data_IF_909645203360
#
_entry.id   IF_909645203360
#
_cell.length_a   1.000
_cell.length_b   1.000
_cell.length_c   1.000
_cell.angle_alpha   90.00
_cell.angle_beta   90.00
_cell.angle_gamma   90.00
#
_symmetry.space_group_name_H-M   'P 1'
#
loop_
_entity.id
_entity.type
_entity.pdbx_description
1 polymer ?
#
# COMPACT_ATOMS: atom_id res chain seq x y z
N UNK A 1 0.08 48.50 19.88
CA UNK A 1 -0.65 48.45 20.69
C UNK A 1 -1.06 46.55 19.79
N UNK A 2 -0.92 46.46 18.64
CA UNK A 2 -1.49 44.95 18.15
C UNK A 2 -0.58 44.35 18.27
N UNK A 3 1.01 44.68 18.68
CA UNK A 3 1.85 43.35 19.10
C UNK A 3 1.43 42.86 20.57
N UNK A 4 1.00 43.70 21.77
CA UNK A 4 0.70 43.54 22.92
C UNK A 4 -0.51 42.25 23.38
N UNK A 5 -1.33 42.83 22.07
CA UNK A 5 -2.50 41.81 22.26
C UNK A 5 -2.08 40.32 21.68
N UNK A 6 -1.46 40.21 20.44
CA UNK A 6 -1.48 38.86 20.19
C UNK A 6 -0.06 38.53 21.23
N UNK A 7 0.70 39.01 22.05
CA UNK A 7 1.95 38.02 23.01
C UNK A 7 0.83 37.94 24.07
N UNK A 8 -0.71 38.85 24.76
CA UNK A 8 -1.38 38.10 25.15
C UNK A 8 -2.12 36.77 25.17
N UNK A 9 -2.92 37.25 23.62
CA UNK A 9 -3.65 35.89 23.62
C UNK A 9 -2.62 34.53 23.06
N UNK A 10 -1.47 34.73 22.54
CA UNK A 10 -0.43 33.43 22.58
C UNK A 10 0.20 33.02 24.09
N UNK A 11 0.09 33.73 24.91
CA UNK A 11 0.69 33.64 26.48
C UNK A 11 -0.85 32.49 26.87
N UNK A 12 -1.96 33.22 26.13
CA UNK A 12 -3.42 32.23 26.98
C UNK A 12 -3.34 30.75 26.67
N UNK A 13 -3.30 30.74 25.14
CA UNK A 13 -3.20 29.29 24.40
C UNK A 13 -2.33 28.63 24.53
N UNK A 14 -1.11 29.35 25.35
CA UNK A 14 0.17 28.55 25.66
C UNK A 14 0.14 27.46 27.01
N UNK A 15 -0.93 27.54 27.44
CA UNK A 15 -1.78 26.87 28.92
C UNK A 15 -2.23 25.57 28.74
N UNK A 16 -2.62 24.79 27.30
CA UNK A 16 -2.91 23.65 27.51
C UNK A 16 -1.55 22.83 26.57
N UNK A 17 -1.42 21.78 26.81
CA UNK A 17 -0.16 20.77 26.95
C UNK A 17 -0.08 20.28 25.77
N UNK A 18 0.00 21.20 24.43
CA UNK A 18 0.43 20.40 23.10
C UNK A 18 1.33 21.60 22.34
N UNK A 19 2.53 21.90 22.34
CA UNK A 19 2.86 22.97 22.11
C UNK A 19 3.92 22.58 20.78
N UNK A 20 3.37 24.02 19.59
CA UNK A 20 4.66 24.05 18.42
C UNK A 20 5.80 24.98 19.33
N UNK A 21 7.20 23.93 18.80
CA UNK A 21 8.05 24.82 19.37
C UNK A 21 8.38 26.38 18.99
N UNK A 22 9.02 27.15 20.10
CA UNK A 22 9.23 28.35 20.61
C UNK A 22 9.93 29.18 18.92
N UNK A 23 10.54 27.79 18.45
CA UNK A 23 11.23 28.97 16.78
C UNK A 23 9.77 28.96 15.73
N UNK A 24 8.75 28.05 15.96
CA UNK A 24 7.55 27.78 14.71
C UNK A 24 6.19 29.29 15.12
N UNK A 25 6.06 29.51 16.74
CA UNK A 25 5.54 30.86 16.85
C UNK A 25 6.85 31.95 16.60
N UNK A 26 7.77 31.73 16.56
CA UNK A 26 8.85 33.23 16.54
C UNK A 26 8.57 33.50 14.49
N UNK A 27 8.46 32.36 14.13
CA UNK A 27 8.40 31.91 12.32
C UNK A 27 7.18 32.66 11.75
N UNK A 28 5.95 32.24 12.34
CA UNK A 28 5.02 33.26 12.31
C UNK A 28 4.41 34.40 12.79
N UNK A 29 5.27 34.95 13.77
CA UNK A 29 5.43 36.32 13.95
C UNK A 29 6.47 37.19 13.22
N UNK A 30 7.47 36.35 12.28
CA UNK A 30 8.31 36.78 11.29
C UNK A 30 7.47 36.84 10.48
N UNK A 31 6.59 36.10 9.68
CA UNK A 31 5.43 35.85 8.77
C UNK A 31 4.57 37.26 8.98
N UNK A 32 3.81 37.64 9.88
CA UNK A 32 3.14 38.29 10.79
C UNK A 32 3.79 39.96 10.14
N UNK A 33 4.79 39.90 10.79
CA UNK A 33 5.77 41.20 10.59
C UNK A 33 5.79 41.43 8.78
N UNK A 34 5.95 40.86 8.32
CA UNK A 34 6.27 40.94 7.12
C UNK A 34 5.17 41.51 6.13
N UNK A 35 3.83 40.45 6.58
CA UNK A 35 2.58 41.31 6.17
C UNK A 35 2.57 43.08 6.85
N UNK A 36 2.46 42.83 8.10
CA UNK A 36 2.27 44.15 8.42
C UNK A 36 3.11 45.22 7.54
N UNK A 37 4.42 44.94 7.46
CA UNK A 37 5.43 45.96 6.41
C UNK A 37 5.27 45.89 4.86
N UNK A 38 4.44 44.81 4.01
CA UNK A 38 3.59 44.79 3.55
C UNK A 38 2.45 46.28 3.46
N UNK A 39 1.26 45.61 4.22
CA UNK A 39 0.65 46.71 4.35
C UNK A 39 1.14 48.07 4.48
N UNK A 40 2.00 48.41 5.49
CA UNK A 40 2.86 49.39 5.65
C UNK A 40 3.19 50.03 4.16
N UNK A 41 3.81 49.61 3.58
CA UNK A 41 4.40 50.08 1.61
C UNK A 41 3.13 50.45 0.92
N UNK A 42 1.89 49.40 0.84
CA UNK A 42 1.12 49.62 0.34
C UNK A 42 0.31 51.06 0.86
N UNK A 43 0.04 51.14 1.83
CA UNK A 43 -0.73 52.18 2.19
C UNK A 43 -0.31 53.61 1.95
N UNK A 44 1.34 53.88 2.42
CA UNK A 44 1.95 54.55 2.09
C UNK A 44 1.67 55.26 0.39
N UNK A 45 2.38 53.76 -0.20
CA UNK A 45 2.00 53.98 -1.87
C UNK A 45 0.76 54.43 -2.37
N UNK A 46 -0.30 54.30 -1.66
CA UNK A 46 -1.56 54.49 -1.79
C UNK A 46 -1.81 55.89 -1.09
N UNK A 47 -1.18 56.63 -0.63
CA UNK A 47 -1.87 57.76 0.48
C UNK A 47 -0.75 59.28 -0.52
N UNK A 48 0.20 58.96 -1.18
CA UNK A 48 -0.02 59.96 -2.09
C UNK A 48 -0.61 60.41 -3.10
N UNK A 49 -0.87 61.62 -2.78
CA UNK A 49 -2.09 62.43 -4.10
C UNK A 49 -2.52 61.82 -5.71
N UNK A 50 -1.12 62.01 -6.22
CA UNK A 50 -0.97 61.71 -7.79
C UNK A 50 -0.53 60.30 -7.94
N UNK A 51 -1.27 59.25 -7.76
CA UNK A 51 -0.91 58.07 -7.91
C UNK A 51 -0.42 57.50 -9.31
N UNK A 52 -1.31 58.54 -10.51
CA UNK A 52 -0.54 58.50 -12.16
C UNK A 52 0.66 57.36 -12.34
N UNK A 53 1.47 57.82 -11.69
CA UNK A 53 3.20 58.14 -12.01
C UNK A 53 3.11 56.72 -11.77
N UNK A 54 2.56 55.73 -10.73
CA UNK A 54 2.56 54.19 -10.00
C UNK A 54 2.48 53.80 -11.42
N UNK A 55 1.57 53.88 -11.73
CA UNK A 55 0.95 52.80 -13.02
C UNK A 55 1.17 53.12 -14.48
N UNK A 56 1.70 54.03 -14.44
CA UNK A 56 1.85 54.51 -15.77
C UNK A 56 2.87 53.83 -16.67
N UNK A 57 2.79 52.83 -17.59
CA UNK A 57 3.89 51.97 -18.18
C UNK A 57 5.02 52.80 -18.63
N UNK A 58 6.07 51.96 -17.94
CA UNK A 58 7.65 52.35 -18.35
C UNK A 58 7.88 51.58 -19.72
N UNK A 59 6.82 50.71 -19.39
CA UNK A 59 7.55 49.96 -21.26
C UNK A 59 6.22 49.44 -21.74
N UNK A 60 5.50 49.57 -22.80
CA UNK A 60 4.42 48.78 -23.23
C UNK A 60 4.61 48.40 -24.63
N UNK A 61 4.97 47.06 -24.67
CA UNK A 61 5.00 46.61 -26.54
C UNK A 61 4.26 45.14 -26.11
N UNK A 62 3.24 44.37 -27.29
CA UNK A 62 3.26 42.98 -27.25
C UNK A 62 2.03 42.99 -26.16
N UNK A 63 1.30 44.15 -26.13
CA UNK A 63 -0.06 44.00 -24.91
C UNK A 63 1.01 43.63 -23.39
N UNK A 64 1.87 44.10 -23.46
CA UNK A 64 2.23 43.85 -21.68
C UNK A 64 2.84 45.20 -21.16
N UNK A 65 1.92 45.88 -20.34
CA UNK A 65 2.38 47.10 -20.07
C UNK A 65 3.07 46.76 -18.56
N UNK A 66 4.50 46.96 -18.19
CA UNK A 66 4.87 46.77 -17.18
C UNK A 66 5.44 48.47 -16.42
N UNK A 67 4.36 48.50 -15.24
CA UNK A 67 4.33 49.46 -14.55
C UNK A 67 5.22 48.95 -12.99
N UNK A 68 5.64 50.56 -12.51
CA UNK A 68 6.64 50.36 -11.48
C UNK A 68 5.40 49.56 -10.41
N UNK A 69 4.75 50.18 -10.47
CA UNK A 69 3.26 49.24 -9.25
C UNK A 69 3.74 47.71 -9.61
N UNK A 70 3.35 47.32 -10.45
CA UNK A 70 3.82 45.73 -11.00
C UNK A 70 5.17 45.39 -11.09
N UNK A 71 6.28 45.63 -11.27
CA UNK A 71 7.60 45.49 -10.80
C UNK A 71 7.48 45.27 -9.04
N UNK A 72 6.89 46.54 -8.31
CA UNK A 72 6.98 46.21 -6.85
C UNK A 72 6.17 45.11 -6.41
N UNK A 73 4.95 44.58 -7.11
CA UNK A 73 3.92 43.72 -7.13
C UNK A 73 4.87 42.17 -7.01
N UNK A 74 5.70 42.08 -8.41
CA UNK A 74 6.30 41.31 -8.20
C UNK A 74 7.44 40.70 -6.98
N UNK A 75 8.17 41.66 -7.39
CA UNK A 75 9.23 41.30 -6.08
C UNK A 75 8.58 40.86 -4.68
N UNK A 76 7.44 41.72 -4.12
CA UNK A 76 6.94 41.70 -2.68
C UNK A 76 6.63 40.12 -2.88
N UNK A 77 5.74 39.71 -4.27
CA UNK A 77 5.17 38.42 -4.28
C UNK A 77 6.48 37.05 -4.06
N UNK A 78 7.54 37.48 -4.69
CA UNK A 78 8.46 36.35 -4.62
C UNK A 78 9.18 36.61 -3.38
N UNK A 79 9.67 37.57 -2.62
CA UNK A 79 10.30 37.61 -1.48
C UNK A 79 8.86 37.16 -0.30
N UNK A 80 8.03 36.76 -0.72
CA UNK A 80 6.78 36.55 0.19
C UNK A 80 6.58 35.21 0.29
N UNK A 81 6.63 34.27 -0.77
CA UNK A 81 6.75 33.29 -1.67
C UNK A 81 7.83 32.52 -0.50
N UNK A 82 8.99 33.19 -0.55
CA UNK A 82 10.53 32.87 -0.27
C UNK A 82 9.91 32.55 1.38
N UNK A 83 9.54 33.25 1.76
CA UNK A 83 9.39 33.09 3.20
C UNK A 83 8.57 32.43 3.70
N UNK A 84 7.40 31.86 2.70
CA UNK A 84 6.60 31.26 3.24
C UNK A 84 6.46 29.80 2.95
N UNK A 85 7.74 29.13 1.85
CA UNK A 85 8.33 28.22 1.53
C UNK A 85 9.34 28.14 2.66
N UNK A 86 9.98 28.49 3.30
CA UNK A 86 11.03 28.73 4.23
C UNK A 86 10.55 28.09 5.60
N UNK A 87 9.73 28.88 6.21
CA UNK A 87 8.87 28.62 7.08
C UNK A 87 7.93 26.78 6.46
N UNK A 88 7.35 26.43 6.02
CA UNK A 88 6.79 25.45 5.46
C UNK A 88 7.87 24.15 5.40
N UNK A 89 9.03 24.44 5.20
CA UNK A 89 10.09 23.43 4.77
C UNK A 89 10.82 23.28 6.37
N UNK A 90 11.10 24.36 7.10
CA UNK A 90 11.45 24.62 8.75
C UNK A 90 10.72 23.79 9.49
N UNK A 91 9.81 24.41 9.74
CA UNK A 91 8.95 24.04 10.69
C UNK A 91 7.52 23.21 10.70
N UNK A 92 7.24 22.44 9.27
CA UNK A 92 6.18 21.71 9.28
C UNK A 92 7.05 20.32 8.88
N UNK A 93 7.64 20.04 7.90
CA UNK A 93 8.85 19.12 6.80
C UNK A 93 9.73 18.70 7.78
N UNK A 94 10.42 19.35 8.20
CA UNK A 94 11.70 19.14 9.49
C UNK A 94 11.41 17.99 10.47
N UNK A 95 9.96 19.00 11.29
CA UNK A 95 9.54 17.73 12.51
C UNK A 95 9.09 16.04 11.93
N UNK A 96 8.36 16.28 10.68
CA UNK A 96 7.82 14.74 10.21
C UNK A 96 9.16 14.29 9.74
N UNK A 97 10.27 14.67 9.40
CA UNK A 97 11.25 13.83 8.84
C UNK A 97 11.97 13.41 10.14
N UNK A 98 11.78 14.25 11.32
CA UNK A 98 12.55 13.33 12.40
C UNK A 98 11.69 12.48 13.00
N UNK A 99 10.73 12.76 13.18
CA UNK A 99 9.54 11.62 13.47
C UNK A 99 9.23 9.94 13.02
N UNK A 100 9.86 10.01 11.72
CA UNK A 100 9.69 9.06 10.69
C UNK A 100 11.42 8.38 10.47
N UNK A 101 12.22 9.29 11.16
CA UNK A 101 13.64 9.15 10.81
C UNK A 101 14.01 9.04 9.89
N UNK A 102 13.49 9.94 8.67
CA UNK A 102 14.21 10.13 7.42
C UNK A 102 15.46 10.78 7.40
N UNK A 103 16.19 9.95 6.73
CA UNK A 103 17.62 10.31 6.57
C UNK A 103 18.04 11.71 6.14
N UNK A 104 18.58 12.43 6.44
CA UNK A 104 18.81 13.60 6.65
C UNK A 104 18.92 14.14 4.48
N UNK A 105 19.61 13.34 3.97
CA UNK A 105 19.86 13.65 2.86
C UNK A 105 18.64 13.50 1.89
N UNK A 106 18.08 12.63 2.46
CA UNK A 106 16.63 12.76 1.33
C UNK A 106 15.68 14.02 1.95
N UNK A 107 15.67 14.19 3.27
CA UNK A 107 14.77 15.36 4.27
C UNK A 107 15.50 16.51 3.11
N UNK A 108 16.77 17.01 3.00
CA UNK A 108 17.49 17.86 1.87
C UNK A 108 16.81 17.92 0.27
N UNK A 109 16.46 16.86 -0.27
CA UNK A 109 16.21 16.33 -1.29
C UNK A 109 14.69 16.97 -1.54
N UNK A 110 14.14 16.06 -0.57
CA UNK A 110 12.29 16.61 -0.66
C UNK A 110 12.16 18.07 -0.26
N UNK A 111 12.93 18.80 0.59
CA UNK A 111 13.29 20.52 0.95
C UNK A 111 13.37 20.77 -0.36
N UNK A 112 14.49 20.70 -1.20
CA UNK A 112 14.50 21.10 -2.54
C UNK A 112 13.60 21.17 -3.17
N UNK A 113 13.13 19.81 -4.09
CA UNK A 113 12.03 19.90 -4.93
C UNK A 113 10.75 20.63 -4.27
N UNK A 114 10.38 20.41 -3.22
CA UNK A 114 9.22 21.61 -2.37
C UNK A 114 9.49 22.97 -2.75
N UNK A 115 10.83 23.79 -2.74
CA UNK A 115 10.83 24.51 -2.30
C UNK A 115 10.97 24.98 -4.08
N UNK A 116 11.79 24.48 -5.32
CA UNK A 116 11.77 24.82 -6.64
C UNK A 116 10.42 24.58 -6.64
N UNK A 117 9.50 23.75 -6.91
CA UNK A 117 8.00 23.56 -7.37
C UNK A 117 7.32 24.56 -6.99
N UNK A 118 7.35 25.33 -5.22
CA UNK A 118 6.17 26.33 -4.88
C UNK A 118 6.88 27.82 -5.40
N UNK A 119 8.15 28.08 -6.03
CA UNK A 119 8.76 29.02 -6.67
C UNK A 119 8.76 29.35 -7.92
N UNK A 120 8.66 28.20 -8.52
CA UNK A 120 8.15 27.99 -10.20
C UNK A 120 6.75 28.34 -9.94
N UNK A 121 5.64 27.77 -9.53
CA UNK A 121 4.50 28.56 -9.22
C UNK A 121 4.09 29.86 -8.82
N UNK A 122 4.78 30.40 -7.90
CA UNK A 122 4.58 31.73 -7.54
C UNK A 122 5.17 32.38 -8.51
N UNK A 123 6.40 31.82 -9.18
CA UNK A 123 7.17 32.97 -10.47
C UNK A 123 6.01 33.30 -11.25
N UNK A 124 5.02 32.03 -12.14
CA UNK A 124 3.63 31.78 -12.49
C UNK A 124 3.41 32.51 -12.64
N UNK A 125 2.48 32.81 -11.28
CA UNK A 125 1.50 33.39 -10.50
C UNK A 125 1.83 34.77 -10.88
N UNK A 126 3.00 35.23 -10.25
CA UNK A 126 3.52 36.57 -10.24
C UNK A 126 3.45 37.36 -11.53
N UNK A 127 4.32 36.33 -12.79
CA UNK A 127 4.43 36.77 -14.57
C UNK A 127 2.97 37.38 -15.14
N UNK A 128 1.89 35.81 -14.78
CA UNK A 128 0.48 36.12 -15.21
C UNK A 128 -0.15 37.00 -14.58
N UNK A 129 -0.35 38.17 -13.51
CA UNK A 129 -0.56 38.84 -12.96
C UNK A 129 0.16 40.24 -13.03
N UNK A 130 1.17 39.96 -14.39
CA UNK A 130 1.65 41.92 -14.87
C UNK A 130 1.39 41.33 -16.35
N UNK A 131 0.61 40.65 -16.24
CA UNK A 131 0.14 40.20 -18.32
C UNK A 131 0.41 39.69 -19.00
N UNK A 132 1.84 38.89 -18.27
CA UNK A 132 2.69 38.07 -19.67
C UNK A 132 1.96 36.75 -20.04
N UNK A 133 1.55 36.54 -20.95
CA UNK A 133 1.28 35.42 -21.47
C UNK A 133 1.97 33.77 -21.02
N UNK A 134 1.64 33.16 -20.39
CA UNK A 134 1.88 31.84 -19.99
C UNK A 134 1.35 30.94 -20.67
N UNK A 135 0.56 30.85 -21.66
CA UNK A 135 0.01 29.68 -22.16
C UNK A 135 0.79 28.65 -22.94
N UNK A 136 1.91 29.19 -23.68
CA UNK A 136 2.93 28.45 -23.99
C UNK A 136 3.77 27.60 -22.80
N UNK A 137 4.35 28.67 -22.31
CA UNK A 137 4.93 27.63 -20.84
C UNK A 137 3.62 26.70 -19.97
N UNK A 138 2.58 26.67 -20.00
CA UNK A 138 1.69 25.91 -19.25
C UNK A 138 1.17 24.76 -20.19
N UNK A 139 1.41 25.14 -21.38
CA UNK A 139 1.27 23.67 -22.37
C UNK A 139 2.21 22.60 -22.04
N UNK A 140 3.31 23.52 -22.31
CA UNK A 140 4.51 21.95 -21.70
C UNK A 140 4.81 21.68 -20.30
N UNK A 141 4.56 22.46 -19.36
CA UNK A 141 3.99 22.17 -17.91
C UNK A 141 2.77 20.61 -17.77
N UNK A 142 1.93 21.16 -18.77
CA UNK A 142 0.75 20.11 -18.99
C UNK A 142 1.60 18.82 -19.54
N UNK A 143 2.12 18.67 -20.52
CA UNK A 143 2.09 17.59 -21.16
C UNK A 143 3.65 16.63 -20.13
N UNK A 144 4.09 17.70 -19.65
CA UNK A 144 5.12 17.37 -18.33
C UNK A 144 4.35 16.52 -17.39
N UNK A 145 3.18 17.21 -17.12
CA UNK A 145 2.41 16.86 -15.79
C UNK A 145 1.77 15.84 -16.09
N UNK A 146 1.51 15.61 -17.34
CA UNK A 146 0.47 14.25 -17.54
C UNK A 146 1.74 13.43 -18.30
N UNK A 147 3.19 13.05 -18.46
CA UNK A 147 3.97 12.11 -18.32
C UNK A 147 4.71 11.95 -16.54
N UNK A 148 4.48 12.81 -16.13
CA UNK A 148 5.21 12.55 -14.65
C UNK A 148 3.80 11.88 -13.96
N UNK A 149 2.55 12.29 -14.50
CA UNK A 149 1.53 11.52 -13.62
C UNK A 149 1.52 9.76 -14.38
N UNK A 150 1.63 9.74 -15.72
CA UNK A 150 1.55 8.32 -16.28
C UNK A 150 2.92 7.37 -15.15
N UNK A 151 3.83 8.12 -15.29
CA UNK A 151 5.06 7.66 -14.20
C UNK A 151 4.85 7.20 -12.87
N UNK A 152 4.01 7.91 -12.19
CA UNK A 152 3.90 7.78 -10.89
C UNK A 152 1.49 7.02 -10.84
N UNK A 153 1.48 6.63 -12.19
CA UNK A 153 0.37 6.43 -11.37
C UNK A 153 0.48 4.52 -10.76
N UNK A 154 1.30 3.61 -10.84
CA UNK A 154 1.47 2.73 -9.98
C UNK A 154 1.48 2.92 -8.61
N UNK A 155 2.21 3.88 -8.11
CA UNK A 155 2.76 4.30 -7.18
C UNK A 155 1.60 4.52 -6.22
N UNK A 156 0.73 5.65 -7.04
CA UNK A 156 -0.33 6.84 -6.33
C UNK A 156 -1.36 5.28 -6.25
N UNK A 157 -1.82 4.29 -6.84
CA UNK A 157 -2.72 3.31 -7.28
C UNK A 157 -2.57 2.32 -6.00
N UNK A 158 -0.65 2.26 -5.88
CA UNK A 158 -1.01 1.45 -4.23
C UNK A 158 -1.28 1.91 -2.94
N UNK A 159 -0.69 2.95 -3.08
CA UNK A 159 -1.22 4.29 -1.95
C UNK A 159 -2.80 4.16 -1.64
N UNK A 160 -3.50 4.63 -2.52
CA UNK A 160 -5.00 4.59 -2.27
C UNK A 160 -5.31 3.07 -2.14
N UNK A 161 -5.09 1.81 -2.50
CA UNK A 161 -5.15 0.80 -2.27
C UNK A 161 -4.94 0.30 -0.86
N UNK A 162 -3.48 0.49 0.11
CA UNK A 162 -3.28 1.05 1.14
C UNK A 162 -4.26 1.58 2.11
N UNK A 163 -4.90 2.36 1.54
CA UNK A 163 -5.23 3.27 2.48
C UNK A 163 -6.93 2.71 2.82
N UNK A 164 -7.13 1.99 0.86
CA UNK A 164 -8.72 0.79 1.59
C UNK A 164 -8.89 -0.59 2.46
N UNK A 165 -7.45 -1.05 2.29
CA UNK A 165 -7.41 -2.61 2.89
C UNK A 165 -6.94 -1.71 4.78
N UNK A 166 -6.66 -0.42 4.81
CA UNK A 166 -6.66 -0.17 6.39
C UNK A 166 -8.46 0.40 6.73
N UNK A 167 -8.85 0.83 6.02
CA UNK A 167 -10.33 1.31 6.09
C UNK A 167 -11.20 -0.26 5.70
N UNK A 168 -10.97 -0.56 4.47
CA UNK A 168 -12.30 -1.60 4.64
C UNK A 168 -11.91 -2.55 5.17
N UNK A 169 -10.44 -3.46 5.78
CA UNK A 169 -9.95 -4.03 6.01
C UNK A 169 -10.15 -5.71 5.52
N UNK A 170 -10.10 -5.80 4.18
CA UNK A 170 -10.16 -6.72 3.46
C UNK A 170 -9.38 -8.29 4.10
N UNK A 171 -7.89 -7.81 4.46
CA UNK A 171 -7.08 -8.51 4.89
C UNK A 171 -6.42 -8.29 6.32
N UNK A 172 -6.28 -8.28 7.90
CA UNK A 172 -5.49 -7.93 9.06
C UNK A 172 -4.11 -8.35 9.21
N UNK A 173 -3.27 -7.46 9.38
CA UNK A 173 -2.02 -8.29 10.35
C UNK A 173 -2.17 -9.82 11.49
N UNK A 174 -1.54 -10.84 10.93
CA UNK A 174 -1.72 -11.70 11.93
C UNK A 174 -2.66 -12.93 10.65
N UNK A 175 -3.31 -12.80 9.75
CA UNK A 175 -4.01 -13.72 9.19
C UNK A 175 -3.16 -14.32 8.20
N UNK A 176 -3.73 -15.54 8.23
CA UNK A 176 -3.00 -16.19 6.86
C UNK A 176 -3.99 -16.41 5.72
N UNK A 177 -3.35 -15.76 4.47
CA UNK A 177 -3.28 -15.53 3.23
C UNK A 177 -3.36 -16.89 2.57
N UNK A 178 -3.64 -16.95 1.38
CA UNK A 178 -3.56 -17.88 -0.04
C UNK A 178 -3.45 -16.80 -1.01
N UNK A 179 -2.39 -16.99 -1.92
CA UNK A 179 -2.06 -16.20 -3.16
C UNK A 179 -1.88 -17.42 -3.82
N UNK A 180 -1.84 -16.96 -4.90
CA UNK A 180 -1.46 -18.06 -6.44
C UNK A 180 -0.17 -18.63 -6.18
N UNK A 181 1.12 -17.89 -5.54
CA UNK A 181 2.60 -18.30 -5.23
C UNK A 181 2.97 -19.11 -3.49
N UNK A 182 1.80 -19.22 -2.74
CA UNK A 182 1.44 -19.57 -2.08
C UNK A 182 0.69 -19.14 -0.50
N UNK A 183 1.04 -19.65 0.36
CA UNK A 183 -0.01 -19.50 1.85
C UNK A 183 1.15 -18.65 2.35
N UNK A 184 0.63 -17.47 3.17
CA UNK A 184 1.57 -16.93 4.39
C UNK A 184 0.78 -16.02 5.35
N UNK A 185 1.68 -15.49 6.34
CA UNK A 185 0.49 -14.93 7.22
C UNK A 185 0.84 -13.41 7.15
N UNK A 186 0.34 -12.68 7.65
CA UNK A 186 0.94 -11.14 7.31
C UNK A 186 1.13 -10.49 8.21
N UNK A 187 2.00 -10.44 8.18
CA UNK A 187 3.63 -9.92 9.11
C UNK A 187 2.93 -8.10 9.34
N UNK A 188 2.75 -7.23 8.13
CA UNK A 188 3.02 -6.28 8.20
C UNK A 188 1.80 -5.29 7.24
N UNK A 189 0.69 -4.14 7.06
CA UNK A 189 0.49 -3.70 6.08
C UNK A 189 1.02 -2.23 5.85
N UNK A 190 1.84 -1.49 4.81
CA UNK A 190 2.84 -0.45 5.12
C UNK A 190 2.22 0.30 4.16
N UNK A 191 2.21 1.74 3.67
CA UNK A 191 1.36 2.66 2.64
C UNK A 191 1.28 2.15 1.58
N UNK A 192 2.28 1.29 0.69
CA UNK A 192 2.42 0.66 -0.38
C UNK A 192 2.14 -0.71 -1.04
N UNK A 193 3.02 -1.34 0.48
CA UNK A 193 2.72 -2.95 0.07
C UNK A 193 2.64 -3.34 1.26
N UNK A 194 2.45 -4.86 1.25
CA UNK A 194 1.93 -5.61 2.47
C UNK A 194 3.20 -6.43 2.48
N UNK A 195 3.48 -6.89 3.70
CA UNK A 195 4.46 -7.87 3.81
C UNK A 195 3.86 -9.11 4.45
N UNK A 196 3.93 -10.27 4.01
CA UNK A 196 3.81 -11.63 4.00
C UNK A 196 4.90 -12.49 4.10
N UNK A 197 4.62 -13.35 5.61
CA UNK A 197 5.91 -14.53 5.37
C UNK A 197 5.04 -15.77 5.71
N UNK A 198 6.01 -16.05 4.42
CA UNK A 198 5.63 -17.93 4.05
C UNK A 198 6.69 -18.87 4.57
N UNK A 199 6.38 -19.76 4.65
CA UNK A 199 6.94 -21.10 5.31
C UNK A 199 7.80 -21.26 4.60
N UNK A 200 8.16 -21.23 2.95
CA UNK A 200 8.59 -21.88 2.12
C UNK A 200 9.58 -21.12 1.31
N UNK A 201 9.11 -19.60 1.13
CA UNK A 201 9.92 -18.48 0.29
C UNK A 201 10.20 -17.25 1.33
N UNK A 202 10.22 -17.72 2.50
CA UNK A 202 10.48 -16.62 2.98
C UNK A 202 9.60 -15.00 3.22
N UNK A 203 9.73 -14.05 3.28
CA UNK A 203 9.38 -12.44 2.97
C UNK A 203 8.66 -12.31 1.94
N UNK A 204 7.38 -11.97 1.47
CA UNK A 204 6.85 -11.93 0.12
C UNK A 204 6.35 -10.02 0.65
N UNK A 205 7.03 -9.35 -0.23
CA UNK A 205 6.88 -7.93 -0.20
C UNK A 205 5.35 -7.81 -1.55
N UNK A 206 4.59 -7.44 -1.21
CA UNK A 206 3.44 -7.39 -2.19
C UNK A 206 2.71 -6.30 -2.27
N UNK A 207 2.89 -5.69 -3.76
CA UNK A 207 2.34 -4.07 -3.79
C UNK A 207 0.38 -4.22 -3.00
N UNK A 208 0.10 -3.15 -2.33
CA UNK A 208 -1.26 -3.10 -1.88
C UNK A 208 -2.02 -3.49 -3.15
N UNK A 209 -2.07 -2.89 -4.27
CA UNK A 209 -3.05 -2.70 -5.24
C UNK A 209 -3.29 -4.21 -5.82
N UNK A 210 -2.28 -5.09 -5.41
CA UNK A 210 -2.34 -6.89 -5.97
C UNK A 210 -3.77 -7.01 -5.01
N UNK A 211 -4.16 -6.97 -3.67
CA UNK A 211 -4.49 -7.25 -2.70
C UNK A 211 -6.88 -6.78 -3.27
N UNK A 212 -6.45 -5.45 -3.54
CA UNK A 212 -7.47 -5.20 -4.27
C UNK A 212 -8.25 -5.42 -5.45
N UNK A 213 -7.33 -5.55 -6.69
CA UNK A 213 -7.75 -6.28 -7.85
C UNK A 213 -7.81 -8.28 -7.88
N UNK A 214 -6.88 -8.58 -7.26
CA UNK A 214 -7.07 -10.30 -7.19
C UNK A 214 -7.71 -10.76 -6.12
N UNK A 215 -8.19 -11.96 -6.54
CA UNK A 215 -8.95 -12.67 -5.18
C UNK A 215 -7.71 -13.74 -4.76
N UNK A 216 -8.32 -13.20 -3.36
CA UNK A 216 -7.43 -13.60 -1.92
C UNK A 216 -8.58 -14.65 -1.08
N UNK A 217 -8.19 -15.86 -0.89
CA UNK A 217 -8.90 -16.85 0.11
C UNK A 217 -7.86 -16.34 1.33
N UNK A 218 -9.00 -16.26 2.51
CA UNK A 218 -8.37 -15.82 3.54
C UNK A 218 -8.58 -17.22 4.63
N UNK A 219 -7.31 -17.79 4.81
CA UNK A 219 -7.56 -19.21 5.72
C UNK A 219 -7.77 -18.42 7.37
N UNK A 220 -7.48 -17.74 7.66
CA UNK A 220 -7.69 -17.81 9.14
C UNK A 220 -8.89 -18.34 9.75
N UNK A 221 -8.85 -19.14 10.63
CA UNK A 221 -9.50 -19.37 11.29
C UNK A 221 -10.56 -20.37 10.69
N UNK A 222 -10.46 -20.83 9.44
CA UNK A 222 -11.39 -21.06 8.93
C UNK A 222 -11.16 -22.91 8.84
N UNK A 223 -12.15 -23.39 8.89
CA UNK A 223 -12.43 -24.69 8.75
C UNK A 223 -11.80 -25.08 7.37
N UNK A 224 -11.32 -26.38 7.50
CA UNK A 224 -10.49 -26.42 6.21
C UNK A 224 -10.96 -28.28 6.27
N UNK A 225 -10.42 -28.64 4.83
CA UNK A 225 -10.93 -30.23 4.67
C UNK A 225 -9.35 -30.28 4.60
N UNK A 226 -8.70 -31.74 4.76
CA UNK A 226 -7.54 -31.91 4.84
C UNK A 226 -7.79 -33.51 3.81
N UNK A 227 -7.30 -33.24 2.06
CA UNK A 227 -7.95 -34.25 1.39
C UNK A 227 -6.94 -35.30 0.77
N UNK A 228 -7.24 -36.74 0.79
CA UNK A 228 -6.53 -37.62 0.11
C UNK A 228 -6.94 -38.61 -1.07
N UNK A 229 -6.32 -38.27 -1.94
CA UNK A 229 -6.79 -39.28 -3.05
C UNK A 229 -6.48 -39.87 -3.07
N UNK A 230 -7.00 -41.50 -3.30
CA UNK A 230 -6.40 -42.79 -3.40
C UNK A 230 -7.04 -43.81 -4.40
N UNK A 231 -5.93 -44.33 -5.23
CA UNK A 231 -6.14 -45.23 -6.68
C UNK A 231 -5.75 -46.77 -6.60
N UNK A 232 -6.75 -47.08 -6.54
CA UNK A 232 -6.56 -48.80 -6.19
C UNK A 232 -7.02 -49.39 -7.65
N UNK A 233 -6.33 -50.55 -7.35
CA UNK A 233 -6.50 -51.71 -8.84
C UNK A 233 -7.82 -52.29 -9.17
N UNK A 234 -8.13 -52.00 -9.87
CA UNK A 234 -9.62 -53.08 -10.10
C UNK A 234 -9.63 -54.73 -9.50
N UNK A 235 -10.46 -55.09 -9.10
CA UNK A 235 -10.57 -56.67 -8.90
C UNK A 235 -10.84 -57.08 -7.22
N UNK A 236 -10.71 -55.31 -6.82
CA UNK A 236 -11.33 -55.41 -5.35
C UNK A 236 -12.36 -55.17 -4.96
N UNK A 237 -13.65 -55.65 -3.88
CA UNK A 237 -14.57 -54.90 -3.77
C UNK A 237 -14.68 -53.60 -3.21
N UNK A 238 -15.38 -53.02 -4.07
CA UNK A 238 -15.52 -50.86 -3.37
C UNK A 238 -15.89 -50.93 -2.05
N UNK A 239 -16.56 -52.26 -1.76
CA UNK A 239 -17.18 -52.07 0.31
C UNK A 239 -16.21 -52.35 0.90
N UNK A 240 -15.04 -53.29 0.30
CA UNK A 240 -14.01 -53.61 1.06
C UNK A 240 -12.73 -53.00 1.47
N UNK A 241 -12.99 -51.49 0.42
CA UNK A 241 -11.77 -50.11 0.31
C UNK A 241 -12.63 -49.66 1.00
N UNK A 242 -13.72 -49.47 0.80
CA UNK A 242 -14.64 -48.00 1.84
C UNK A 242 -14.44 -48.61 3.07
N UNK A 243 -14.19 -49.82 3.68
CA UNK A 243 -14.65 -49.60 4.92
C UNK A 243 -13.13 -49.75 5.23
N UNK A 244 -12.14 -50.30 4.65
CA UNK A 244 -10.53 -50.30 5.50
C UNK A 244 -10.52 -48.58 5.50
N UNK A 245 -10.81 -47.82 4.22
CA UNK A 245 -10.56 -46.32 4.81
C UNK A 245 -11.29 -45.69 5.64
N UNK A 246 -11.93 -46.63 5.82
CA UNK A 246 -12.98 -45.91 7.28
C UNK A 246 -12.02 -46.12 8.77
N UNK A 247 -11.19 -47.32 8.80
CA UNK A 247 -10.26 -48.48 9.89
C UNK A 247 -8.92 -46.89 9.78
N UNK A 248 -8.74 -46.59 8.49
CA UNK A 248 -7.23 -45.65 8.40
C UNK A 248 -7.55 -44.48 8.80
N UNK A 249 -9.09 -44.03 8.42
CA UNK A 249 -9.37 -42.60 8.89
C UNK A 249 -9.70 -42.76 10.64
N UNK A 250 -10.17 -43.73 11.17
CA UNK A 250 -10.13 -43.88 12.22
C UNK A 250 -9.06 -43.88 13.28
N UNK A 251 -8.13 -44.64 13.04
CA UNK A 251 -6.50 -44.36 13.53
C UNK A 251 -6.15 -43.41 13.49
N UNK A 252 -6.32 -42.54 12.42
CA UNK A 252 -5.81 -41.13 12.28
C UNK A 252 -6.60 -40.19 13.54
N UNK A 253 -7.98 -39.91 13.44
CA UNK A 253 -8.40 -39.47 14.72
C UNK A 253 -8.05 -40.20 15.72
N UNK A 254 -8.31 -41.05 16.26
CA UNK A 254 -7.32 -41.25 17.49
C UNK A 254 -6.45 -41.09 17.91
N UNK A 255 -5.55 -40.45 16.99
CA UNK A 255 -4.28 -39.98 17.57
C UNK A 255 -3.56 -38.90 17.37
N UNK A 256 -4.60 -37.68 16.35
CA UNK A 256 -4.47 -36.62 16.03
C UNK A 256 -5.11 -35.34 16.55
N UNK A 257 -4.22 -34.57 17.07
CA UNK A 257 -5.28 -33.20 17.60
C UNK A 257 -5.38 -32.36 16.24
N UNK A 258 -6.30 -31.55 16.56
CA UNK A 258 -6.92 -30.85 15.61
C UNK A 258 -7.79 -31.37 14.53
N UNK A 259 -8.58 -32.42 14.22
CA UNK A 259 -9.45 -32.78 13.69
C UNK A 259 -11.06 -32.95 14.06
N UNK A 260 -11.86 -32.22 13.54
CA UNK A 260 -12.85 -31.24 13.83
C UNK A 260 -13.96 -33.11 13.97
N UNK A 261 -14.97 -32.68 14.92
CA UNK A 261 -16.00 -33.78 15.00
C UNK A 261 -17.05 -34.10 14.37
N UNK A 262 -17.66 -32.72 13.62
CA UNK A 262 -18.39 -32.04 12.77
C UNK A 262 -17.71 -31.23 11.68
N UNK A 263 -18.14 -31.42 10.58
CA UNK A 263 -18.90 -32.83 10.06
C UNK A 263 -18.15 -33.85 10.15
N UNK A 264 -18.57 -35.13 10.34
CA UNK A 264 -18.06 -36.74 9.83
C UNK A 264 -17.30 -36.34 9.01
N UNK A 265 -16.00 -37.47 8.88
CA UNK A 265 -15.08 -37.55 8.07
C UNK A 265 -15.94 -37.99 6.61
N UNK A 266 -15.70 -37.62 5.61
CA UNK A 266 -16.38 -38.23 4.54
C UNK A 266 -15.45 -38.99 3.28
N UNK A 267 -15.59 -40.40 2.72
CA UNK A 267 -15.12 -41.44 1.94
C UNK A 267 -15.87 -41.41 0.66
N UNK A 268 -15.36 -40.94 -0.61
CA UNK A 268 -16.63 -41.16 -1.37
C UNK A 268 -15.29 -41.75 -3.02
N UNK A 269 -16.28 -42.74 -3.80
CA UNK A 269 -16.16 -43.07 -4.82
C UNK A 269 -16.12 -42.07 -5.97
N UNK A 270 -14.85 -41.75 -6.12
CA UNK A 270 -14.84 -39.82 -7.21
C UNK A 270 -14.98 -40.31 -8.67
N UNK A 271 -13.75 -41.64 -8.88
CA UNK A 271 -14.01 -41.86 -10.41
C UNK A 271 -13.18 -43.05 -10.59
N UNK A 272 -13.50 -43.83 -11.90
CA UNK A 272 -12.67 -45.16 -12.34
C UNK A 272 -11.97 -44.76 -13.65
N UNK A 273 -10.88 -45.29 -13.71
CA UNK A 273 -10.03 -44.68 -14.95
C UNK A 273 -9.86 -46.38 -15.49
N UNK A 274 -9.03 -46.06 -16.66
CA UNK A 274 -8.71 -47.60 -17.05
C UNK A 274 -8.36 -48.48 -16.81
N UNK A 275 -7.59 -48.64 -15.21
CA UNK A 275 -7.16 -49.51 -14.64
C UNK A 275 -7.41 -49.34 -13.09
N UNK A 276 -7.98 -48.27 -12.53
CA UNK A 276 -7.74 -47.54 -11.30
C UNK A 276 -9.46 -47.11 -10.79
N UNK A 277 -9.70 -47.25 -9.73
CA UNK A 277 -10.73 -46.79 -8.44
C UNK A 277 -10.31 -45.54 -7.95
N UNK A 278 -10.53 -44.40 -8.35
CA UNK A 278 -10.27 -43.25 -7.26
C UNK A 278 -11.29 -42.92 -6.55
N UNK A 279 -10.49 -43.23 -5.14
CA UNK A 279 -11.16 -42.98 -3.57
C UNK A 279 -10.97 -41.63 -3.03
N UNK A 280 -11.95 -40.72 -2.66
CA UNK A 280 -11.59 -39.31 -2.34
C UNK A 280 -12.09 -39.43 -0.60
N UNK A 281 -11.23 -39.01 0.05
CA UNK A 281 -10.69 -39.43 1.50
C UNK A 281 -11.04 -37.81 2.36
N UNK A 282 -12.05 -36.91 2.43
CA UNK A 282 -11.90 -35.83 3.35
C UNK A 282 -12.09 -36.40 4.43
N UNK A 283 -11.14 -35.08 5.75
CA UNK A 283 -11.23 -34.82 7.29
C UNK A 283 -11.48 -33.42 7.59
N UNK A 284 -12.64 -33.26 8.00
CA UNK A 284 -12.36 -31.46 8.27
C UNK A 284 -11.52 -31.16 9.67
N UNK A 285 -10.62 -30.19 9.45
CA UNK A 285 -9.70 -29.71 10.29
C UNK A 285 -9.41 -28.23 10.19
N UNK A 286 -9.36 -28.32 12.12
CA UNK A 286 -9.07 -26.63 12.12
C UNK A 286 -8.68 -25.55 11.82
N UNK A 287 -7.38 -25.94 10.61
CA UNK A 287 -6.83 -24.48 10.71
C UNK A 287 -6.15 -25.41 9.41
N UNK A 288 -5.53 -24.94 8.64
CA UNK A 288 -4.44 -24.59 7.87
C UNK A 288 -2.96 -25.87 7.89
N UNK A 289 -2.57 -25.22 8.78
CA UNK A 289 -0.99 -25.50 9.27
C UNK A 289 -1.30 -27.48 9.74
N UNK A 290 -2.73 -27.45 10.58
CA UNK A 290 -2.97 -29.26 10.69
C UNK A 290 -3.21 -29.84 9.31
N UNK A 291 -3.78 -29.16 8.30
CA UNK A 291 -4.73 -30.06 6.77
C UNK A 291 -3.10 -30.53 6.33
N UNK A 292 -1.87 -30.32 6.49
CA UNK A 292 -0.96 -30.61 5.53
C UNK A 292 -0.32 -31.91 6.94
N UNK A 293 -0.56 -31.78 7.79
CA UNK A 293 -0.09 -32.89 8.56
C UNK A 293 -0.87 -34.36 8.80
N UNK A 294 -2.12 -33.71 8.87
CA UNK A 294 -3.25 -35.02 9.02
C UNK A 294 -2.86 -35.53 7.42
N UNK A 295 -2.96 -34.36 6.56
CA UNK A 295 -2.92 -35.29 5.04
C UNK A 295 -1.82 -36.54 4.95
N UNK A 296 -0.88 -36.06 5.71
CA UNK A 296 1.18 -36.90 5.57
C UNK A 296 0.22 -38.35 6.14
N UNK A 297 -0.25 -37.97 7.48
CA UNK A 297 -0.42 -39.18 8.54
C UNK A 297 -1.78 -40.32 8.08
N UNK A 298 -2.68 -39.23 6.78
CA UNK A 298 -3.98 -40.44 6.43
C UNK A 298 -3.12 -41.41 5.82
N UNK A 299 -2.52 -40.31 4.56
CA UNK A 299 -1.45 -41.28 3.98
C UNK A 299 -1.03 -42.31 4.38
N UNK A 300 -0.14 -42.23 5.18
CA UNK A 300 0.68 -43.42 6.55
C UNK A 300 -0.36 -44.77 6.88
N UNK A 301 -1.33 -44.09 7.00
CA UNK A 301 -2.65 -44.99 7.50
C UNK A 301 -2.70 -46.05 6.62
N UNK A 302 -3.47 -45.09 5.09
CA UNK A 302 -4.13 -46.00 4.37
C UNK A 302 -3.29 -46.88 3.49
N UNK A 303 -1.50 -46.74 3.26
CA UNK A 303 -0.76 -47.79 2.96
C UNK A 303 -0.63 -48.73 4.05
N UNK A 304 -0.62 -48.00 5.10
CA UNK A 304 -0.65 -49.11 5.92
C UNK A 304 -1.26 -50.40 6.80
N UNK A 305 -2.95 -49.34 6.55
CA UNK A 305 -3.99 -50.76 6.38
C UNK A 305 -4.34 -51.42 5.12
N UNK A 306 -3.79 -50.90 3.91
CA UNK A 306 -3.94 -51.41 2.41
C UNK A 306 -3.07 -52.66 2.52
N UNK A 307 -2.00 -52.46 2.57
CA UNK A 307 -0.96 -53.43 2.79
C UNK A 307 -1.52 -54.98 4.05
N UNK A 308 -1.74 -54.46 5.21
CA UNK A 308 -2.30 -55.36 6.18
C UNK A 308 -3.62 -56.25 5.43
N UNK A 309 -4.32 -55.35 4.86
CA UNK A 309 -5.81 -56.45 4.22
C UNK A 309 -5.54 -56.89 2.59
N UNK A 310 -4.13 -56.53 2.22
CA UNK A 310 -3.75 -57.22 0.60
C UNK A 310 -4.18 -56.32 -0.43
N UNK A 311 -4.63 -55.00 0.00
CA UNK A 311 -4.91 -54.13 -1.22
C UNK A 311 -3.98 -53.50 -2.18
N UNK A 312 -3.33 -53.50 -3.25
CA UNK A 312 -2.83 -53.11 -4.49
C UNK A 312 -3.03 -51.63 -4.22
N UNK A 313 -2.19 -50.63 -3.92
CA UNK A 313 -2.28 -48.96 -4.66
C UNK A 313 -2.12 -49.42 -6.21
N UNK A 314 -2.51 -48.69 -7.13
CA UNK A 314 -2.42 -48.35 -8.70
C UNK A 314 -0.85 -48.19 -8.57
N UNK A 315 0.05 -48.26 -9.86
CA UNK A 315 1.16 -47.99 -9.95
C UNK A 315 1.15 -46.56 -10.18
N UNK A 316 1.91 -45.50 -9.98
CA UNK A 316 2.14 -44.77 -10.89
C UNK A 316 2.11 -44.65 -12.61
N UNK A 317 0.94 -44.33 -13.30
CA UNK A 317 1.25 -44.67 -14.86
C UNK A 317 2.53 -43.21 -15.33
N UNK A 318 3.77 -43.84 -15.55
CA UNK A 318 4.49 -43.19 -16.38
C UNK A 318 3.66 -43.01 -17.45
N UNK A 319 3.38 -41.23 -18.35
CA UNK A 319 2.33 -41.18 -19.36
C UNK A 319 3.38 -41.73 -20.44
N UNK A 320 2.84 -42.46 -21.08
CA UNK A 320 3.69 -42.92 -22.96
C UNK A 320 4.26 -41.85 -23.49
N UNK A 321 4.16 -40.22 -22.99
CA UNK A 321 4.77 -39.53 -24.18
C UNK A 321 6.44 -39.31 -24.07
N UNK A 322 6.73 -39.93 -22.08
CA UNK A 322 7.97 -40.07 -21.96
C UNK A 322 8.77 -41.28 -23.03
N UNK A 323 8.11 -42.13 -22.73
CA UNK A 323 8.80 -43.62 -23.24
C UNK A 323 8.48 -43.36 -25.13
N UNK A 324 8.28 -42.33 -25.63
CA UNK A 324 7.93 -41.83 -27.41
C UNK A 324 8.89 -40.78 -28.16
N UNK A 325 9.73 -40.58 -26.50
CA UNK A 325 10.93 -39.68 -26.72
C UNK A 325 12.40 -40.39 -26.19
N UNK A 326 12.27 -41.83 -25.48
CA UNK A 326 13.40 -42.68 -25.76
C UNK A 326 13.73 -42.85 -26.69
N UNK A 327 13.10 -43.41 -27.82
CA UNK A 327 13.01 -44.51 -28.84
C UNK A 327 13.37 -43.58 -30.04
N UNK A 328 13.58 -42.30 -29.75
CA UNK A 328 13.91 -41.06 -31.10
C UNK A 328 15.07 -40.62 -30.81
#
# INVERSE_FOLDING_TARGET
MGNQLLHWTVNFVSKKKTYPSKNFFNSIVSLLNWITIYAVIFLFLFSFPNRKWMFRPLYSQGGIDVSFFLILIVIMSILFAHKLIKLLTTHVLKPVYKHYNINNGLGYTFNKIIYYTLMIIALGISFKSVGIDLTGLGTIFSVLGIGIGFGMRNIAGNFVCGIIILFERPIEVGEVIQLNEGIGRVENIRLRSTIIRTAKEGTLIIPNQYFIEHIIKNRTGSEMIAEVTVSVEYGVSTEKVDKVLHEAVSKVKGKSEGILNEPNPTIRFVNFRNRTMDFLVEIPVINFEIKEQIESKLRHSIVQSFTEEGIHLAPYEFSQVLLNKLEK
#
